data_IF_476051769940
#
_entry.id   IF_476051769940
#
_cell.length_a   1.000
_cell.length_b   1.000
_cell.length_c   1.000
_cell.angle_alpha   90.00
_cell.angle_beta   90.00
_cell.angle_gamma   90.00
#
_symmetry.space_group_name_H-M   'P 1'
#
loop_
_entity.id
_entity.type
_entity.pdbx_description
1 polymer ?
#
# COMPACT_ATOMS: atom_id res chain seq x y z
N UNK A 1 -4.98 -33.76 19.31
CA UNK A 1 -3.85 -34.04 17.83
C UNK A 1 -4.37 -33.41 17.23
N UNK A 2 -3.78 -32.18 16.76
CA UNK A 2 -4.44 -30.76 15.77
C UNK A 2 -3.11 -30.25 14.85
N UNK A 3 -2.75 -31.24 14.05
CA UNK A 3 -2.07 -30.78 13.01
C UNK A 3 -2.65 -30.24 11.79
N UNK A 4 -2.68 -28.84 12.29
CA UNK A 4 -3.54 -28.10 11.22
C UNK A 4 -2.61 -28.08 10.02
N UNK A 5 -3.25 -28.60 9.03
CA UNK A 5 -2.35 -28.33 7.76
C UNK A 5 -2.11 -26.87 7.28
N UNK A 6 -1.00 -26.29 7.74
CA UNK A 6 -0.93 -24.94 6.80
C UNK A 6 -0.93 -25.33 5.49
N UNK A 7 -1.75 -24.26 4.76
CA UNK A 7 -1.87 -24.22 3.46
C UNK A 7 -0.32 -23.93 3.17
N UNK A 8 0.13 -24.16 1.82
CA UNK A 8 1.95 -23.62 1.68
C UNK A 8 1.49 -22.46 1.32
N UNK A 9 1.76 -21.59 2.20
CA UNK A 9 2.00 -20.28 1.46
C UNK A 9 3.22 -20.34 0.55
N UNK A 10 3.30 -19.49 -0.66
CA UNK A 10 4.00 -19.56 -1.58
C UNK A 10 5.16 -18.09 -1.28
N UNK A 11 6.56 -18.29 -1.54
CA UNK A 11 7.50 -16.96 -1.34
C UNK A 11 7.04 -16.55 -3.01
N UNK A 12 6.41 -14.85 -3.02
CA UNK A 12 6.48 -14.28 -3.88
C UNK A 12 7.42 -13.42 -4.29
N UNK A 13 7.83 -13.18 -6.02
CA UNK A 13 8.77 -12.03 -6.91
C UNK A 13 7.63 -11.52 -7.47
N UNK A 14 7.28 -10.43 -7.29
CA UNK A 14 6.26 -10.00 -7.77
C UNK A 14 6.45 -9.52 -9.11
N UNK A 15 7.35 -8.72 -9.38
CA UNK A 15 8.40 -8.60 -10.57
C UNK A 15 8.46 -9.52 -11.69
N UNK A 16 8.87 -10.89 -11.41
CA UNK A 16 9.48 -11.94 -12.31
C UNK A 16 7.98 -13.29 -12.29
N UNK A 17 7.47 -12.75 -11.84
CA UNK A 17 5.37 -13.07 -11.61
C UNK A 17 5.26 -12.26 -12.83
N UNK A 18 5.19 -11.32 -13.37
CA UNK A 18 4.66 -10.29 -13.98
C UNK A 18 5.47 -10.40 -15.20
N UNK A 19 6.83 -10.55 -14.91
CA UNK A 19 7.70 -10.95 -16.20
C UNK A 19 7.75 -11.90 -17.64
N UNK A 20 6.34 -12.94 -16.03
CA UNK A 20 6.77 -14.57 -16.75
C UNK A 20 4.90 -14.36 -17.93
N UNK A 21 4.67 -13.13 -17.18
CA UNK A 21 3.13 -13.31 -18.34
C UNK A 21 3.77 -12.11 -19.24
N UNK A 22 4.17 -11.23 -19.30
CA UNK A 22 4.29 -10.09 -20.11
C UNK A 22 5.56 -11.24 -21.44
N UNK A 23 6.04 -12.01 -20.76
CA UNK A 23 7.19 -12.71 -21.68
C UNK A 23 8.64 -11.97 -21.75
N UNK A 24 9.47 -12.66 -22.87
CA UNK A 24 10.96 -11.69 -22.92
C UNK A 24 10.34 -10.40 -23.48
N UNK A 25 10.02 -10.40 -24.64
CA UNK A 25 9.59 -9.62 -25.50
C UNK A 25 9.59 -8.19 -24.90
N UNK A 26 9.44 -7.58 -23.58
CA UNK A 26 8.74 -6.87 -22.78
C UNK A 26 9.37 -6.97 -21.69
N UNK A 27 9.32 -5.65 -20.67
CA UNK A 27 9.96 -5.60 -19.68
C UNK A 27 8.81 -5.29 -18.36
N UNK A 28 8.62 -5.99 -17.49
CA UNK A 28 7.75 -5.53 -16.41
C UNK A 28 7.77 -4.51 -15.46
N UNK A 29 6.57 -3.78 -14.90
CA UNK A 29 6.81 -3.07 -13.57
C UNK A 29 5.43 -3.80 -13.01
N UNK A 30 5.34 -3.60 -12.08
CA UNK A 30 4.30 -3.89 -10.85
C UNK A 30 4.83 -2.94 -9.57
N UNK A 31 3.34 -2.88 -8.74
CA UNK A 31 3.14 -1.91 -7.75
C UNK A 31 3.44 -2.47 -6.50
N UNK A 32 3.62 -3.87 -6.05
CA UNK A 32 4.41 -4.60 -5.31
C UNK A 32 5.91 -4.42 -5.24
N UNK A 33 6.05 -4.45 -4.05
CA UNK A 33 7.86 -4.95 -3.20
C UNK A 33 8.42 -5.68 -3.97
N UNK A 34 9.51 -6.52 -4.64
CA UNK A 34 10.18 -7.43 -5.28
C UNK A 34 11.38 -7.40 -4.98
N UNK A 35 12.08 -8.85 -4.62
CA UNK A 35 13.29 -9.22 -4.02
C UNK A 35 14.38 -9.11 -5.22
N UNK A 36 15.53 -8.81 -4.88
CA UNK A 36 16.06 -9.05 -4.15
C UNK A 36 16.11 -7.56 -2.96
N UNK A 37 16.33 -7.43 -1.54
CA UNK A 37 16.36 -6.26 -0.65
C UNK A 37 17.17 -5.41 -1.31
N UNK A 38 16.77 -4.07 -1.18
CA UNK A 38 17.62 -2.78 -1.98
C UNK A 38 18.00 -2.39 -0.03
N UNK A 39 19.46 -2.39 -0.45
CA UNK A 39 20.49 -2.30 0.75
C UNK A 39 20.95 -0.66 0.58
N UNK A 40 20.52 0.02 -0.79
CA UNK A 40 21.67 1.61 -0.71
C UNK A 40 20.26 2.57 -1.03
N UNK A 41 20.48 3.73 -1.20
CA UNK A 41 20.28 5.00 -1.02
C UNK A 41 18.63 5.28 0.24
N UNK A 42 18.32 6.24 0.31
CA UNK A 42 17.82 6.65 1.21
C UNK A 42 16.51 6.08 1.86
N UNK A 43 16.03 5.34 1.12
CA UNK A 43 14.40 4.32 1.34
C UNK A 43 15.19 3.34 2.00
N UNK A 44 16.09 2.71 1.72
CA UNK A 44 16.52 0.81 1.39
C UNK A 44 15.10 -0.17 1.41
N UNK A 45 14.59 0.61 -0.11
CA UNK A 45 13.27 0.12 -0.66
C UNK A 45 13.47 0.14 -2.00
N UNK A 46 12.93 -0.82 -3.09
CA UNK A 46 12.84 -0.79 -4.17
C UNK A 46 11.34 0.21 -4.18
N UNK A 47 12.00 0.81 -5.82
CA UNK A 47 10.51 1.90 -6.67
C UNK A 47 10.42 0.98 -7.48
N UNK A 48 8.63 0.32 -7.51
CA UNK A 48 8.62 -1.04 -8.12
C UNK A 48 7.86 -0.37 -9.49
N UNK A 49 7.41 0.28 -9.63
CA UNK A 49 7.05 1.52 -11.11
C UNK A 49 8.14 2.41 -11.61
N UNK A 50 9.53 2.27 -10.62
CA UNK A 50 10.28 3.20 -11.29
C UNK A 50 11.05 2.40 -12.65
N UNK A 51 10.65 3.52 -13.86
CA UNK A 51 11.48 2.74 -14.96
C UNK A 51 13.11 3.69 -15.30
N UNK A 52 14.31 2.72 -15.14
CA UNK A 52 15.33 3.51 -15.19
C UNK A 52 15.72 3.22 -16.76
N UNK A 53 16.72 4.16 -17.26
CA UNK A 53 17.35 4.17 -18.69
C UNK A 53 18.09 3.27 -19.25
N UNK A 54 18.50 1.70 -18.17
CA UNK A 54 19.17 0.79 -18.16
C UNK A 54 17.51 -0.30 -18.79
N UNK A 55 16.72 -0.09 -18.59
CA UNK A 55 15.41 -0.84 -18.72
C UNK A 55 15.28 -0.97 -20.23
N UNK A 56 15.89 0.20 -21.04
CA UNK A 56 15.24 0.31 -22.13
C UNK A 56 15.78 -0.41 -23.57
N UNK A 57 16.01 -1.51 -23.03
CA UNK A 57 16.38 -2.70 -24.26
C UNK A 57 15.54 -3.59 -24.76
N UNK A 58 14.15 -2.89 -23.92
CA UNK A 58 12.63 -3.67 -24.41
C UNK A 58 11.87 -2.73 -24.09
N UNK A 59 10.57 -2.58 -25.08
CA UNK A 59 9.19 -1.84 -24.50
C UNK A 59 9.02 -2.36 -22.32
N UNK A 60 8.69 -1.04 -22.12
CA UNK A 60 8.27 -1.24 -20.39
C UNK A 60 6.98 -1.55 -20.71
N UNK A 61 6.05 -2.61 -19.89
CA UNK A 61 5.12 -2.48 -19.59
C UNK A 61 4.97 -2.58 -17.79
N UNK A 62 4.10 -1.04 -17.40
CA UNK A 62 3.84 -0.29 -16.84
C UNK A 62 2.35 -0.34 -16.15
N UNK A 63 2.32 0.17 -14.67
CA UNK A 63 1.00 0.46 -13.95
C UNK A 63 0.64 1.94 -13.86
N UNK A 64 2.36 2.86 -14.48
CA UNK A 64 1.73 3.88 -14.39
C UNK A 64 2.21 4.38 -15.64
N UNK A 65 1.82 5.97 -15.76
CA UNK A 65 2.38 6.46 -17.33
C UNK A 65 4.10 6.81 -17.66
N UNK A 66 4.86 5.98 -16.99
CA UNK A 66 6.42 6.23 -17.32
C UNK A 66 7.04 5.26 -18.15
N UNK A 67 6.36 4.35 -18.65
CA UNK A 67 6.96 3.55 -19.27
C UNK A 67 6.37 3.39 -21.07
N UNK A 68 6.57 2.11 -21.81
CA UNK A 68 6.25 2.52 -23.11
C UNK A 68 5.01 2.14 -23.47
N UNK A 69 4.44 1.66 -22.57
CA UNK A 69 2.88 0.56 -22.91
C UNK A 69 2.56 0.35 -21.23
N UNK A 70 1.07 1.02 -20.95
CA UNK A 70 0.31 0.85 -19.76
C UNK A 70 0.40 -1.14 -19.81
N UNK A 71 -0.29 -1.35 -19.11
CA UNK A 71 -0.90 -2.44 -19.05
C UNK A 71 -2.40 -2.69 -19.77
N UNK A 72 -3.01 -2.09 -19.10
CA UNK A 72 -4.37 -2.08 -20.21
C UNK A 72 -4.58 -1.38 -21.56
N UNK A 73 -3.41 -1.19 -22.36
CA UNK A 73 -2.98 -1.15 -23.51
C UNK A 73 -2.30 -2.41 -24.34
N UNK A 74 -1.53 -3.29 -23.40
CA UNK A 74 -0.64 -4.30 -23.56
C UNK A 74 -1.76 -5.01 -23.54
N UNK A 75 -3.00 -5.40 -22.59
CA UNK A 75 -4.13 -6.27 -22.24
C UNK A 75 -4.74 -5.97 -23.39
N UNK A 76 -5.11 -5.02 -24.25
CA UNK A 76 -6.02 -4.88 -25.42
C UNK A 76 -5.85 -5.83 -26.45
N UNK A 77 -4.45 -6.39 -26.84
CA UNK A 77 -4.23 -7.97 -27.44
C UNK A 77 -4.66 -8.70 -26.75
N UNK A 78 -4.16 -9.12 -25.50
CA UNK A 78 -4.13 -10.38 -24.46
C UNK A 78 -4.99 -10.41 -23.82
N UNK A 79 -6.27 -10.29 -23.55
CA UNK A 79 -7.49 -10.69 -22.78
C UNK A 79 -7.49 -11.30 -21.95
N UNK A 80 -6.55 -12.88 -22.19
CA UNK A 80 -6.59 -13.67 -21.20
C UNK A 80 -5.94 -13.57 -19.97
N UNK A 81 -4.89 -12.38 -19.65
CA UNK A 81 -4.45 -12.02 -18.72
C UNK A 81 -4.53 -11.21 -18.08
N UNK A 82 -6.02 -10.31 -18.30
CA UNK A 82 -7.12 -9.29 -17.42
C UNK A 82 -7.68 -9.95 -16.13
N UNK A 83 -7.61 -10.82 -16.13
CA UNK A 83 -8.06 -11.62 -14.24
C UNK A 83 -6.74 -11.27 -13.65
N UNK A 84 -5.47 -12.00 -14.08
CA UNK A 84 -4.57 -12.08 -13.79
C UNK A 84 -3.57 -10.53 -13.13
N UNK A 85 -3.70 -9.07 -14.28
CA UNK A 85 -3.72 -7.87 -13.87
C UNK A 85 -4.67 -7.21 -13.20
N UNK A 86 -6.02 -7.85 -13.03
CA UNK A 86 -6.57 -7.04 -12.15
C UNK A 86 -6.96 -7.60 -10.87
N UNK A 87 -6.68 -8.55 -10.47
CA UNK A 87 -6.10 -9.20 -9.28
C UNK A 87 -4.95 -8.56 -8.60
N UNK A 88 -4.06 -7.41 -9.38
CA UNK A 88 -2.49 -7.08 -8.90
C UNK A 88 -2.95 -5.52 -9.32
N UNK A 89 -3.78 -5.10 -9.52
CA UNK A 89 -4.50 -3.83 -10.03
C UNK A 89 -3.33 -3.33 -10.60
N UNK A 90 -2.96 -3.99 -11.94
CA UNK A 90 -1.69 -3.19 -12.84
C UNK A 90 -2.69 -2.57 -13.94
N UNK A 91 -3.95 -3.35 -14.18
CA UNK A 91 -4.84 -2.95 -15.60
C UNK A 91 -6.62 -3.56 -15.25
N UNK A 92 -7.12 -3.43 -16.16
CA UNK A 92 -8.54 -4.13 -16.30
C UNK A 92 -8.72 -4.29 -15.00
N UNK A 93 -9.13 -3.07 -14.04
CA UNK A 93 -9.23 -2.57 -12.86
C UNK A 93 -10.50 -2.63 -12.58
N UNK A 94 -10.69 -3.78 -11.26
CA UNK A 94 -11.43 -3.88 -10.79
C UNK A 94 -12.09 -2.77 -9.93
N UNK A 95 -13.88 -2.97 -9.64
CA UNK A 95 -14.37 -1.85 -8.82
C UNK A 95 -14.11 -2.56 -7.39
N UNK A 96 -14.12 -1.60 -6.22
CA UNK A 96 -14.14 -1.45 -4.96
C UNK A 96 -15.80 -1.87 -4.63
N UNK A 97 -16.04 -2.73 -3.27
CA UNK A 97 -17.32 -3.07 -2.85
C UNK A 97 -17.60 -2.38 -2.27
N UNK A 98 -18.99 -2.12 -1.38
CA UNK A 98 -18.99 -1.40 -0.15
C UNK A 98 -18.04 -2.16 0.89
N UNK A 99 -17.56 -1.63 2.43
CA UNK A 99 -16.61 -1.96 3.22
C UNK A 99 -17.74 -2.87 4.04
N UNK A 100 -17.13 -4.01 4.48
CA UNK A 100 -17.56 -4.67 5.13
C UNK A 100 -17.79 -4.13 6.40
N UNK A 101 -18.95 -4.81 7.23
CA UNK A 101 -19.24 -5.23 8.53
C UNK A 101 -17.95 -4.54 9.91
N UNK A 102 -17.37 -5.79 9.35
CA UNK A 102 -16.59 -5.69 10.63
C UNK A 102 -15.37 -5.06 10.30
N UNK A 103 -14.94 -4.07 9.37
CA UNK A 103 -14.08 -3.55 9.05
C UNK A 103 -13.61 -2.44 9.69
N UNK A 104 -14.24 -2.23 11.00
CA UNK A 104 -13.40 -0.95 11.96
C UNK A 104 -12.69 -1.93 12.92
N UNK A 105 -13.35 -2.84 13.33
CA UNK A 105 -12.42 -3.73 14.30
C UNK A 105 -11.25 -4.43 13.54
N UNK A 106 -11.23 -4.88 12.84
CA UNK A 106 -10.12 -5.38 11.61
C UNK A 106 -9.18 -4.19 11.17
N UNK A 107 -9.73 -3.27 10.84
CA UNK A 107 -9.12 -1.97 10.46
C UNK A 107 -8.29 -1.94 12.31
N UNK A 108 -8.42 -1.75 13.21
CA UNK A 108 -8.32 -1.70 14.47
C UNK A 108 -6.86 -2.32 14.90
N UNK A 109 -7.41 -3.91 14.97
CA UNK A 109 -6.58 -4.74 15.04
C UNK A 109 -4.76 -5.03 14.06
N UNK A 110 -5.49 -4.83 12.65
CA UNK A 110 -4.41 -4.78 11.98
C UNK A 110 -3.30 -3.47 11.84
N UNK A 111 -3.79 -2.61 12.38
CA UNK A 111 -3.12 -1.27 12.65
C UNK A 111 -2.25 -1.08 14.07
N UNK A 112 -2.70 -2.10 15.16
CA UNK A 112 -2.02 -2.71 16.09
C UNK A 112 -0.35 -3.32 15.53
N UNK A 113 -0.89 -4.49 15.15
CA UNK A 113 -0.31 -5.08 14.21
C UNK A 113 0.90 -4.77 13.59
N UNK A 114 0.89 -4.01 12.52
CA UNK A 114 1.46 -2.96 11.62
C UNK A 114 2.16 -2.13 12.39
N UNK A 115 1.86 -1.34 13.64
CA UNK A 115 2.86 -0.81 14.22
C UNK A 115 3.73 -1.44 15.20
N UNK A 116 3.53 -2.66 16.06
CA UNK A 116 3.98 -3.05 16.98
C UNK A 116 4.96 -4.46 16.80
N UNK A 117 4.57 -4.84 15.05
CA UNK A 117 4.92 -6.29 14.61
C UNK A 117 5.85 -6.08 13.33
N UNK A 118 4.61 -5.34 12.13
CA UNK A 118 5.10 -5.81 10.93
C UNK A 118 6.35 -4.57 10.74
N UNK A 119 6.08 -3.15 10.86
CA UNK A 119 7.09 -2.40 10.87
C UNK A 119 8.01 -2.42 11.70
N UNK A 120 8.42 -3.43 13.04
CA UNK A 120 9.51 -2.95 13.39
C UNK A 120 10.15 -4.29 13.21
N UNK A 121 9.69 -5.40 12.51
CA UNK A 121 10.38 -6.27 11.56
C UNK A 121 11.53 -5.72 10.20
N UNK A 122 11.36 -4.74 9.68
CA UNK A 122 12.44 -3.69 9.27
C UNK A 122 12.77 -2.99 10.09
N UNK A 123 12.54 -2.24 10.75
CA UNK A 123 13.44 -0.90 11.46
C UNK A 123 13.70 -1.83 12.27
N UNK A 124 13.76 -2.54 13.18
CA UNK A 124 15.30 -3.70 13.43
C UNK A 124 16.53 -4.00 13.09
N UNK A 125 15.92 -3.76 11.33
CA UNK A 125 17.54 -4.33 10.71
C UNK A 125 17.66 -3.06 10.07
N UNK A 126 17.05 -1.76 9.42
CA UNK A 126 17.60 -1.14 8.96
C UNK A 126 17.21 0.65 9.12
N UNK A 127 16.36 0.48 10.47
CA UNK A 127 15.62 1.69 10.68
C UNK A 127 14.36 2.53 10.04
N UNK A 128 14.51 1.34 9.50
CA UNK A 128 13.23 2.56 8.81
C UNK A 128 11.63 1.55 8.94
N UNK A 129 10.41 2.28 8.62
CA UNK A 129 9.23 2.14 9.35
C UNK A 129 8.29 1.77 8.71
N UNK A 130 8.43 2.21 6.90
CA UNK A 130 7.67 1.83 5.85
C UNK A 130 7.54 0.95 5.60
N UNK A 131 5.83 0.78 5.29
CA UNK A 131 5.35 -0.39 4.67
C UNK A 131 4.31 -0.06 2.96
N UNK A 132 4.21 -1.10 2.81
CA UNK A 132 3.47 -1.10 1.03
C UNK A 132 2.67 -2.27 1.00
N UNK A 133 1.75 -1.42 -0.11
CA UNK A 133 0.88 -2.81 -0.40
C UNK A 133 1.81 -3.92 -1.33
N UNK A 134 0.89 -5.32 -0.46
CA UNK A 134 1.36 -6.58 -1.23
C UNK A 134 -0.09 -7.39 -1.30
N UNK A 135 0.11 -7.90 -2.43
CA UNK A 135 -1.17 -8.92 -2.59
C UNK A 135 -1.90 -9.46 -1.54
N UNK A 136 -2.86 -9.17 -1.14
CA UNK A 136 -4.02 -9.36 -0.62
C UNK A 136 -3.58 -8.99 1.34
N UNK A 137 -3.03 -7.85 1.53
CA UNK A 137 -3.39 -7.37 2.53
C UNK A 137 -1.70 -5.59 2.54
N UNK A 138 -0.43 -5.47 3.31
CA UNK A 138 0.04 -5.36 3.18
C UNK A 138 0.87 -5.68 3.89
N UNK A 139 2.59 -5.18 3.83
CA UNK A 139 4.01 -5.53 4.39
C UNK A 139 4.55 -4.73 3.99
N UNK A 140 5.99 -5.13 4.22
CA UNK A 140 7.48 -4.47 4.66
C UNK A 140 7.50 -4.28 3.07
N UNK A 141 8.48 -3.53 2.32
CA UNK A 141 9.78 -3.87 1.33
C UNK A 141 10.25 -5.21 1.79
N UNK A 142 11.24 -5.71 0.79
CA UNK A 142 11.84 -6.36 0.93
C UNK A 142 13.48 -5.93 1.99
N UNK A 143 13.89 -6.56 2.85
CA UNK A 143 15.03 -5.94 3.76
C UNK A 143 15.70 -6.53 4.21
N UNK A 144 17.10 -6.92 4.75
CA UNK A 144 18.11 -6.84 5.30
C UNK A 144 18.68 -8.74 4.09
N UNK A 145 18.60 -9.46 4.82
CA UNK A 145 18.97 -11.09 3.91
C UNK A 145 17.84 -11.51 2.87
N UNK A 146 17.14 -10.87 2.35
CA UNK A 146 16.46 -10.77 1.57
C UNK A 146 14.82 -11.02 2.39
N UNK A 147 14.20 -10.76 3.19
CA UNK A 147 13.19 -10.80 4.22
C UNK A 147 12.29 -9.87 3.64
N UNK A 148 10.85 -10.51 4.11
CA UNK A 148 9.61 -9.74 3.53
C UNK A 148 9.03 -10.57 5.20
N UNK A 149 7.95 -9.18 5.38
CA UNK A 149 7.11 -9.70 6.53
C UNK A 149 5.95 -9.08 5.94
N UNK A 150 4.45 -10.00 5.81
CA UNK A 150 3.07 -9.20 5.01
C UNK A 150 2.11 -9.98 5.83
N UNK A 151 1.29 -9.08 5.79
CA UNK A 151 -0.43 -9.75 6.32
C UNK A 151 -1.05 -10.14 4.68
N UNK A 152 -1.26 -11.10 5.13
CA UNK A 152 -2.54 -11.86 3.54
C UNK A 152 -3.64 -12.35 4.42
N UNK A 153 -4.92 -11.96 4.09
CA UNK A 153 -6.10 -12.34 4.89
C UNK A 153 -5.93 -12.32 5.86
N UNK A 154 -6.20 -13.08 6.81
CA UNK A 154 -6.12 -13.39 8.74
C UNK A 154 -4.86 -13.86 8.52
N UNK A 155 -3.65 -14.35 8.08
CA UNK A 155 -2.26 -14.67 8.04
C UNK A 155 -1.21 -13.65 8.19
N UNK A 156 -0.11 -13.77 9.17
CA UNK A 156 1.21 -13.67 8.80
C UNK A 156 2.08 -13.93 8.38
N UNK A 157 2.96 -13.69 7.60
CA UNK A 157 3.54 -14.41 5.93
C UNK A 157 4.82 -13.79 6.41
N UNK A 158 6.07 -14.82 6.57
CA UNK A 158 7.34 -14.55 7.01
C UNK A 158 8.14 -15.15 5.63
N UNK A 159 8.59 -14.26 4.73
CA UNK A 159 9.31 -14.90 3.36
C UNK A 159 11.33 -14.73 3.71
N UNK A 160 11.54 -15.78 3.28
CA UNK A 160 13.48 -15.44 3.13
C UNK A 160 13.45 -15.72 1.84
N UNK A 161 13.95 -14.86 1.07
CA UNK A 161 14.50 -15.72 -0.43
C UNK A 161 13.50 -16.55 -0.80
N UNK A 162 13.66 -17.92 -1.64
CA UNK A 162 12.30 -18.65 -1.85
C UNK A 162 11.55 -19.42 -1.25
N UNK A 163 11.65 -18.93 0.36
CA UNK A 163 11.04 -19.82 1.36
C UNK A 163 9.93 -18.76 1.95
N UNK A 164 9.08 -19.45 2.15
CA UNK A 164 7.61 -18.84 2.98
C UNK A 164 7.07 -19.55 4.57
N UNK A 165 6.61 -19.02 5.08
CA UNK A 165 6.25 -19.43 6.54
C UNK A 165 5.00 -18.70 6.83
N UNK A 166 3.75 -19.33 7.13
CA UNK A 166 2.73 -18.34 7.21
C UNK A 166 2.45 -18.80 8.74
N UNK A 167 1.64 -18.12 9.67
CA UNK A 167 0.72 -18.38 11.12
C UNK A 167 0.04 -17.54 11.15
N UNK A 168 -1.34 -17.85 11.36
CA UNK A 168 -2.44 -17.45 11.98
C UNK A 168 -1.86 -15.92 12.58
N UNK A 169 -2.86 -14.87 12.05
CA UNK A 169 -2.85 -13.73 13.53
C UNK A 169 -3.66 -13.97 14.29
N UNK A 170 -3.16 -13.78 15.05
CA UNK A 170 -3.59 -14.17 16.71
C UNK A 170 -3.71 -12.84 17.84
N UNK A 171 -2.42 -12.97 18.31
CA UNK A 171 -1.93 -11.82 19.19
C UNK A 171 -1.16 -11.15 19.29
N UNK A 172 -0.67 -9.96 19.58
CA UNK A 172 0.62 -9.48 19.20
C UNK A 172 2.17 -10.01 19.66
N UNK A 173 1.79 -10.67 21.29
CA UNK A 173 3.19 -11.66 21.60
C UNK A 173 3.08 -12.93 20.89
N UNK A 174 2.00 -13.67 19.76
CA UNK A 174 2.87 -14.49 18.86
C UNK A 174 3.02 -14.44 18.20
N UNK A 175 2.39 -13.59 17.22
CA UNK A 175 2.84 -12.62 15.89
C UNK A 175 4.45 -11.92 16.07
N UNK A 176 4.38 -10.98 17.10
CA UNK A 176 5.93 -11.04 17.10
C UNK A 176 7.03 -11.80 17.33
N UNK A 177 6.65 -12.97 18.45
CA UNK A 177 7.39 -14.11 18.61
C UNK A 177 7.89 -14.92 16.50
N UNK A 178 6.76 -14.68 15.68
CA UNK A 178 7.01 -15.76 14.56
C UNK A 178 7.80 -14.92 13.66
N UNK A 179 7.99 -13.41 13.80
CA UNK A 179 8.38 -12.40 12.84
C UNK A 179 10.07 -11.76 13.20
N UNK A 180 9.48 -11.53 14.67
CA UNK A 180 10.57 -10.77 15.50
C UNK A 180 11.96 -11.43 16.05
N UNK A 181 11.32 -12.96 16.06
CA UNK A 181 12.01 -13.54 16.87
C UNK A 181 12.07 -13.54 18.87
N UNK A 182 11.12 -12.73 18.74
CA UNK A 182 11.13 -12.03 20.52
C UNK A 182 9.58 -10.82 20.70
N UNK A 183 9.36 -10.13 22.02
CA UNK A 183 8.04 -9.42 22.01
C UNK A 183 7.51 -8.44 20.44
N UNK A 184 6.72 -7.97 21.13
CA UNK A 184 6.28 -6.83 20.31
C UNK A 184 7.20 -5.49 20.46
N UNK A 185 7.64 -4.33 19.68
CA UNK A 185 7.91 -2.93 19.60
C UNK A 185 7.76 -1.96 20.35
N UNK A 186 6.72 -2.32 21.64
CA UNK A 186 6.06 -1.13 21.75
C UNK A 186 6.58 0.53 22.08
N UNK A 187 8.02 0.05 22.35
CA UNK A 187 9.12 1.54 22.63
C UNK A 187 9.08 2.46 21.57
N UNK A 188 9.16 2.00 20.46
CA UNK A 188 9.49 3.10 19.42
C UNK A 188 8.62 4.07 19.01
N UNK A 189 7.12 4.12 19.23
CA UNK A 189 6.19 4.98 18.76
C UNK A 189 6.38 6.61 19.75
N UNK A 190 6.55 6.90 21.24
CA UNK A 190 6.41 7.65 21.61
C UNK A 190 5.29 8.03 22.13
N UNK A 191 5.09 9.57 21.65
CA UNK A 191 3.70 10.00 21.58
C UNK A 191 2.98 9.93 20.27
N UNK A 192 3.25 9.25 19.65
CA UNK A 192 2.42 9.07 18.21
C UNK A 192 0.84 8.69 18.77
N UNK A 193 0.14 9.30 18.12
CA UNK A 193 -1.29 8.99 18.14
C UNK A 193 -2.08 7.44 17.46
N UNK A 194 -1.19 6.76 17.42
CA UNK A 194 -1.51 5.08 17.04
C UNK A 194 -1.93 4.56 18.24
N UNK A 195 -2.88 3.40 17.99
CA UNK A 195 -3.96 2.57 18.88
C UNK A 195 -2.67 2.38 19.96
N UNK A 196 -3.37 2.22 21.04
CA UNK A 196 -1.94 1.49 22.46
C UNK A 196 -1.80 0.07 22.41
N UNK A 197 -0.81 -0.16 22.37
CA UNK A 197 -0.08 -1.42 23.10
C UNK A 197 -0.55 -2.40 24.40
N UNK A 198 -1.96 -1.79 24.93
CA UNK A 198 -2.07 -2.24 25.81
C UNK A 198 -2.66 -3.45 25.69
N UNK A 199 -2.66 -4.51 26.62
CA UNK A 199 -2.62 -5.57 26.43
C UNK A 199 -2.32 -6.92 25.12
N UNK A 200 -1.02 -7.14 25.45
CA UNK A 200 -0.58 -8.01 23.75
C UNK A 200 -0.80 -9.21 23.69
N UNK A 201 -1.38 -10.14 24.80
CA UNK A 201 -2.43 -10.95 24.86
C UNK A 201 -3.60 -11.33 24.38
N UNK A 202 -3.89 -10.09 24.15
CA UNK A 202 -5.17 -9.50 23.85
C UNK A 202 -5.85 -10.34 22.45
N UNK A 203 -6.57 -11.39 21.66
CA UNK A 203 -7.48 -11.33 20.81
C UNK A 203 -7.45 -10.55 19.47
N UNK A 204 -6.77 -10.63 18.54
CA UNK A 204 -6.61 -9.45 17.51
C UNK A 204 -7.54 -10.02 16.46
N UNK A 205 -8.99 -9.22 16.15
CA UNK A 205 -9.82 -9.01 16.27
C UNK A 205 -9.84 -9.22 14.65
N UNK A 206 -9.20 -10.27 13.42
CA UNK A 206 -9.27 -10.00 12.33
C UNK A 206 -10.24 -10.74 11.47
N UNK A 207 -11.21 -10.00 11.09
CA UNK A 207 -12.27 -11.00 9.76
C UNK A 207 -11.07 -10.95 8.88
N UNK A 208 -11.10 -11.70 8.00
CA UNK A 208 -11.02 -12.20 6.57
C UNK A 208 -10.95 -11.28 5.75
N UNK A 209 -12.67 -11.23 5.21
CA UNK A 209 -13.23 -10.83 4.70
C UNK A 209 -12.79 -8.89 4.41
N UNK A 210 -12.37 -8.44 6.19
CA UNK A 210 -12.83 -7.25 6.10
C UNK A 210 -10.59 -7.35 5.63
N UNK A 211 -9.72 -8.04 6.16
CA UNK A 211 -8.75 -7.75 5.78
C UNK A 211 -8.38 -8.22 4.45
N UNK A 212 -9.02 -9.13 3.38
CA UNK A 212 -8.68 -9.18 2.24
C UNK A 212 -9.77 -7.79 1.57
N UNK A 213 -10.24 -7.12 2.09
CA UNK A 213 -11.05 -5.26 1.40
C UNK A 213 -9.67 -4.84 1.47
N UNK A 214 -9.39 -4.65 2.92
CA UNK A 214 -8.14 -3.59 3.38
C UNK A 214 -7.15 -3.99 2.40
N UNK A 215 -6.53 -5.12 1.93
CA UNK A 215 -6.13 -5.20 1.08
C UNK A 215 -6.15 -5.05 -0.67
N UNK A 216 -7.36 -4.82 -0.74
CA UNK A 216 -7.91 -4.56 -2.29
C UNK A 216 -8.16 -3.16 -2.11
N UNK A 217 -8.51 -2.34 -1.00
CA UNK A 217 -7.96 -0.72 -0.74
C UNK A 217 -6.94 -0.61 -0.71
N UNK A 218 -6.14 -1.05 -0.43
CA UNK A 218 -4.54 -0.82 -0.75
C UNK A 218 -4.17 -0.96 -2.18
N UNK A 219 -4.70 -1.72 -2.69
CA UNK A 219 -4.21 -1.83 -3.47
C UNK A 219 -4.47 -1.02 -4.78
N UNK A 220 -5.57 -0.65 -5.01
CA UNK A 220 -5.89 0.60 -5.41
C UNK A 220 -5.94 1.91 -5.35
N UNK A 221 -5.66 2.29 -3.66
CA UNK A 221 -4.84 3.39 -3.56
C UNK A 221 -3.66 3.51 -4.03
N UNK A 222 -2.67 3.01 -4.41
CA UNK A 222 -1.45 2.51 -4.85
C UNK A 222 -1.32 2.43 -6.15
N UNK A 223 -2.63 1.72 -7.01
CA UNK A 223 -2.56 2.30 -8.64
C UNK A 223 -2.81 3.50 -8.79
N UNK A 224 -3.91 4.15 -8.00
CA UNK A 224 -3.86 6.35 -8.47
C UNK A 224 -2.95 6.66 -7.32
N UNK A 225 -2.32 6.74 -6.58
CA UNK A 225 -1.42 7.32 -5.91
C UNK A 225 0.09 7.21 -7.13
N UNK A 226 0.52 6.41 -7.28
CA UNK A 226 1.31 5.55 -8.21
C UNK A 226 1.40 6.46 -9.39
N UNK A 227 0.05 6.69 -9.90
CA UNK A 227 -0.19 6.80 -11.32
C UNK A 227 -0.49 8.58 -11.54
N UNK A 228 -0.78 9.27 -10.24
CA UNK A 228 -0.63 10.81 -9.66
C UNK A 228 1.03 10.94 -10.05
N UNK A 229 1.99 10.38 -8.66
CA UNK A 229 3.15 10.81 -8.88
C UNK A 229 3.88 10.22 -9.97
N UNK A 230 3.39 9.73 -11.05
CA UNK A 230 4.29 9.70 -12.16
C UNK A 230 3.90 10.69 -13.15
N UNK A 231 2.79 11.58 -12.92
CA UNK A 231 2.78 12.58 -13.29
C UNK A 231 3.54 13.70 -13.83
N UNK A 232 4.04 14.06 -14.82
CA UNK A 232 5.14 15.32 -14.95
C UNK A 232 4.62 16.35 -13.87
N UNK A 233 3.57 16.73 -13.68
CA UNK A 233 2.96 17.85 -12.70
C UNK A 233 3.70 17.76 -11.64
N UNK A 234 3.60 16.13 -10.89
CA UNK A 234 3.88 15.93 -9.94
C UNK A 234 5.62 15.92 -9.18
N UNK A 235 5.99 17.22 -9.17
CA UNK A 235 7.26 17.35 -9.15
C UNK A 235 8.02 17.60 -7.31
N UNK A 236 8.70 17.00 -6.91
CA UNK A 236 9.56 16.75 -6.27
C UNK A 236 8.99 15.65 -5.18
N UNK A 237 8.38 14.77 -5.99
CA UNK A 237 7.06 13.40 -5.36
C UNK A 237 8.60 12.62 -4.23
N UNK A 238 8.03 12.65 -3.14
CA UNK A 238 8.15 11.46 -2.77
C UNK A 238 7.80 9.73 -3.30
N UNK A 239 8.24 8.92 -2.53
CA UNK A 239 7.42 7.32 -2.64
C UNK A 239 6.00 7.39 -2.43
N UNK A 240 4.80 6.96 -2.67
CA UNK A 240 3.94 6.37 -1.99
C UNK A 240 4.59 5.31 -0.87
N UNK A 241 4.13 5.15 0.29
CA UNK A 241 4.26 4.76 1.24
C UNK A 241 3.25 4.27 2.18
N UNK A 242 2.88 3.11 2.95
CA UNK A 242 2.18 3.01 3.66
C UNK A 242 3.09 3.44 5.06
N UNK A 243 2.17 4.03 5.61
CA UNK A 243 2.68 4.89 7.35
C UNK A 243 2.32 4.00 8.44
N UNK A 244 2.88 3.60 9.13
CA UNK A 244 2.15 2.76 10.12
C UNK A 244 1.86 2.81 11.34
N UNK A 245 2.23 4.74 11.60
CA UNK A 245 1.70 4.91 12.36
C UNK A 245 0.33 5.66 12.14
N UNK A 246 -0.49 5.96 10.57
CA UNK A 246 -1.61 6.27 11.14
C UNK A 246 -2.27 5.18 9.80
N UNK A 247 -1.34 4.11 9.44
CA UNK A 247 -2.23 3.17 8.79
C UNK A 247 -2.80 3.60 7.67
N UNK A 248 -2.12 4.42 6.67
CA UNK A 248 -2.73 5.30 5.81
C UNK A 248 -1.29 4.77 4.18
N UNK A 249 -1.64 5.20 3.41
CA UNK A 249 -0.77 5.05 1.76
C UNK A 249 -1.07 6.87 1.49
N UNK A 250 0.22 6.91 1.58
CA UNK A 250 0.65 8.72 1.27
C UNK A 250 2.17 8.64 0.27
N UNK A 251 1.96 10.00 -0.53
CA UNK A 251 3.03 10.31 -0.61
C UNK A 251 2.73 12.06 -0.92
N UNK A 252 4.29 13.01 -0.49
CA UNK A 252 4.32 13.89 -0.68
C UNK A 252 4.71 14.59 -2.44
N UNK A 253 4.24 15.69 -2.55
CA UNK A 253 4.68 16.17 -3.80
C UNK A 253 4.94 18.11 -4.04
N UNK A 254 4.90 18.17 -4.88
CA UNK A 254 5.14 20.16 -4.54
C UNK A 254 6.21 20.35 -3.91
N UNK A 255 6.88 21.50 -4.18
CA UNK A 255 8.11 22.36 -3.45
C UNK A 255 7.41 23.31 -2.47
N UNK A 256 7.92 23.33 -1.52
CA UNK A 256 8.03 24.52 -0.53
C UNK A 256 6.68 24.75 0.04
N UNK A 257 5.90 26.14 0.05
CA UNK A 257 5.14 26.85 0.03
C UNK A 257 3.67 25.89 -0.19
N UNK A 258 3.66 25.21 -1.30
CA UNK A 258 2.70 24.36 -2.17
C UNK A 258 2.92 22.92 -1.39
N UNK A 259 3.75 22.63 -0.83
CA UNK A 259 3.58 21.50 -0.94
C UNK A 259 3.00 20.86 0.11
N UNK A 260 2.42 19.33 -0.13
CA UNK A 260 1.26 18.51 -0.23
C UNK A 260 1.58 17.11 -0.12
N UNK A 261 0.55 16.67 0.93
CA UNK A 261 0.32 14.85 1.42
C UNK A 261 -0.63 14.85 0.20
N UNK A 262 -0.75 13.39 -0.56
CA UNK A 262 -1.85 12.69 -1.50
C UNK A 262 -1.57 11.61 -0.91
N UNK A 263 -2.80 11.14 -0.18
CA UNK A 263 -2.91 9.31 0.59
C UNK A 263 -4.50 9.45 0.38
N UNK A 264 -4.42 7.66 1.08
CA UNK A 264 -5.59 7.29 0.88
C UNK A 264 -5.41 6.48 2.22
N UNK A 265 -6.74 6.72 3.07
CA UNK A 265 -6.93 6.45 4.29
C UNK A 265 -7.99 5.25 4.44
N UNK A 266 -7.49 3.85 5.45
CA UNK A 266 -8.47 2.89 5.66
C UNK A 266 -9.90 3.60 6.50
N UNK A 267 -9.93 4.69 6.83
CA UNK A 267 -10.71 5.35 7.81
C UNK A 267 -10.11 5.22 9.36
N UNK A 268 -10.89 6.02 9.74
CA UNK A 268 -9.93 6.80 11.43
C UNK A 268 -11.27 7.07 12.14
N UNK A 269 -10.92 7.52 13.32
CA UNK A 269 -12.52 7.78 14.20
C UNK A 269 -13.64 9.02 14.23
N UNK A 270 -12.57 9.96 13.13
CA UNK A 270 -13.41 10.70 12.67
C UNK A 270 -14.63 10.76 11.45
N UNK A 271 -13.41 9.65 10.70
CA UNK A 271 -13.97 9.09 9.27
C UNK A 271 -14.09 7.55 8.88
N UNK A 272 -15.10 6.78 9.41
CA UNK A 272 -15.07 5.76 9.63
C UNK A 272 -14.46 4.59 8.58
N UNK A 273 -15.17 5.43 7.32
CA UNK A 273 -15.01 4.51 6.03
C UNK A 273 -13.62 4.61 5.67
N UNK A 274 -13.44 4.24 4.41
CA UNK A 274 -12.10 4.44 3.71
C UNK A 274 -12.40 5.51 3.02
N UNK A 275 -10.99 6.55 2.72
CA UNK A 275 -11.55 7.97 1.84
C UNK A 275 -10.00 7.90 1.35
N UNK A 276 -10.40 8.91 0.15
CA UNK A 276 -8.92 9.57 -0.31
C UNK A 276 -8.53 11.10 0.43
N UNK A 277 -7.28 11.82 0.30
CA UNK A 277 -7.77 12.76 1.26
C UNK A 277 -6.03 13.45 0.58
N UNK A 278 -6.66 15.22 0.69
CA UNK A 278 -5.12 15.88 0.06
C UNK A 278 -5.03 17.07 0.87
N UNK A 279 -3.52 16.38 2.01
CA UNK A 279 -3.28 17.79 2.89
C UNK A 279 -2.19 18.81 2.61
N UNK A 280 -2.39 19.65 2.47
CA UNK A 280 -1.85 20.76 1.92
C UNK A 280 -0.96 21.76 3.10
N UNK A 281 0.36 21.31 3.00
CA UNK A 281 1.27 22.02 4.36
C UNK A 281 0.93 23.14 4.93
N UNK A 282 1.04 24.04 3.88
CA UNK A 282 0.46 25.45 3.86
C UNK A 282 -0.84 25.85 3.35
N UNK A 283 -1.97 26.21 4.16
CA UNK A 283 -3.00 26.32 4.05
C UNK A 283 -3.47 27.77 3.86
N UNK A 284 -3.00 28.87 3.88
CA UNK A 284 -2.93 30.02 3.27
C UNK A 284 -2.97 30.16 2.29
N UNK A 285 -3.85 30.87 1.46
CA UNK A 285 -4.44 31.05 0.18
C UNK A 285 -5.14 30.04 -0.72
N UNK A 286 -5.33 28.36 -0.10
CA UNK A 286 -5.62 27.73 -0.49
C UNK A 286 -7.41 28.04 -0.64
N UNK A 287 -8.30 27.55 -1.65
CA UNK A 287 -9.43 28.15 -2.48
C UNK A 287 -10.26 27.20 -1.24
N UNK A 288 -11.03 27.97 -0.24
CA UNK A 288 -11.73 27.36 0.43
C UNK A 288 -13.05 26.22 -0.13
N UNK A 289 -13.41 26.24 -1.21
CA UNK A 289 -14.43 25.43 -1.67
C UNK A 289 -14.36 23.93 -2.30
N UNK A 290 -12.86 24.21 -2.15
CA UNK A 290 -11.76 22.54 -2.52
C UNK A 290 -12.07 21.70 -1.33
N UNK A 291 -11.80 22.34 -0.25
CA UNK A 291 -11.11 21.57 0.70
C UNK A 291 -12.39 21.90 1.65
N UNK A 292 -12.93 20.36 1.79
CA UNK A 292 -14.43 19.65 2.03
C UNK A 292 -13.56 18.95 3.68
N UNK A 293 -12.46 18.48 4.39
CA UNK A 293 -12.55 18.07 5.68
C UNK A 293 -13.17 18.87 6.49
N UNK A 294 -13.51 18.03 7.68
CA UNK A 294 -13.97 18.73 8.55
C UNK A 294 -12.90 18.52 9.84
N UNK A 295 -12.27 17.47 10.17
CA UNK A 295 -11.10 17.20 11.11
C UNK A 295 -9.71 17.51 10.75
N UNK A 296 -9.43 17.71 9.75
CA UNK A 296 -8.01 18.51 9.26
C UNK A 296 -8.42 19.81 8.41
N UNK A 297 -7.26 19.84 7.60
CA UNK A 297 -7.06 21.36 6.95
C UNK A 297 -7.13 21.01 5.32
N UNK A 298 -7.74 19.76 4.83
CA UNK A 298 -7.65 19.47 3.59
C UNK A 298 -8.79 19.10 2.89
N UNK A 299 -8.99 17.70 1.40
CA UNK A 299 -9.95 17.64 1.07
C UNK A 299 -10.15 16.15 1.64
N UNK A 300 -11.37 15.79 1.64
CA UNK A 300 -11.60 14.23 1.67
C UNK A 300 -12.76 13.98 0.36
N UNK A 301 -12.41 12.60 -0.37
CA UNK A 301 -12.91 11.71 -1.33
C UNK A 301 -13.82 10.68 -0.42
N UNK A 302 -14.58 10.34 0.39
CA UNK A 302 -15.29 8.95 0.73
C UNK A 302 -15.32 8.00 0.28
N UNK A 303 -15.12 6.56 0.27
CA UNK A 303 -15.36 5.36 -0.52
C UNK A 303 -16.81 5.72 -0.84
N UNK A 304 -17.78 5.66 -0.08
CA UNK A 304 -19.19 5.45 -0.50
C UNK A 304 -19.31 6.88 -1.83
N UNK A 305 -18.95 7.78 -2.19
CA UNK A 305 -18.83 8.54 -3.04
C UNK A 305 -18.16 7.60 -4.18
N UNK A 306 -16.90 7.22 -4.20
CA UNK A 306 -16.19 6.27 -5.22
C UNK A 306 -17.42 4.93 -5.41
N UNK A 307 -17.59 4.37 -4.56
CA UNK A 307 -18.41 3.42 -5.06
C UNK A 307 -19.75 3.60 -5.94
N UNK A 308 -20.81 5.03 -5.97
CA UNK A 308 -21.51 5.32 -6.48
C UNK A 308 -21.09 5.58 -7.68
N UNK A 309 -19.82 6.32 -8.25
CA UNK A 309 -18.95 6.26 -9.68
C UNK A 309 -19.10 5.57 -10.51
N UNK A 310 -19.12 6.07 -11.93
CA UNK A 310 -19.46 4.58 -12.94
C UNK A 310 -18.00 4.31 -12.94
N UNK A 311 -16.85 5.18 -12.71
CA UNK A 311 -15.51 4.50 -12.80
C UNK A 311 -14.69 5.15 -12.00
N UNK A 312 -14.59 4.20 -10.54
CA UNK A 312 -14.27 4.47 -9.31
C UNK A 312 -12.57 5.40 -9.51
N UNK A 313 -11.56 4.65 -10.62
CA UNK A 313 -10.13 4.48 -10.57
C UNK A 313 -10.15 6.44 -11.26
N UNK A 314 -11.26 7.02 -11.98
CA UNK A 314 -10.93 8.11 -12.71
C UNK A 314 -11.74 9.28 -11.68
N UNK A 315 -12.70 8.63 -11.02
CA UNK A 315 -13.21 9.47 -10.04
C UNK A 315 -11.90 9.92 -9.25
N UNK A 316 -11.15 9.20 -8.67
CA UNK A 316 -10.26 8.96 -7.55
C UNK A 316 -9.07 9.80 -8.33
N UNK A 317 -8.69 9.91 -9.51
CA UNK A 317 -7.79 10.49 -10.33
C UNK A 317 -8.05 12.26 -11.04
N UNK A 318 -9.20 12.19 -10.80
CA UNK A 318 -9.96 13.61 -10.81
C UNK A 318 -10.14 14.10 -9.32
N UNK A 319 -10.51 13.93 -8.47
CA UNK A 319 -10.39 14.70 -7.20
C UNK A 319 -9.09 14.85 -7.27
N UNK A 320 -7.84 13.87 -7.08
CA UNK A 320 -6.69 14.78 -6.76
C UNK A 320 -5.83 15.31 -7.85
N UNK A 321 -5.54 15.10 -8.91
CA UNK A 321 -5.80 16.34 -9.83
C UNK A 321 -6.50 17.67 -10.03
N UNK A 322 -7.62 17.66 -9.38
CA UNK A 322 -8.01 18.78 -9.33
C UNK A 322 -7.40 19.59 -8.07
N UNK A 323 -7.30 19.10 -6.90
CA UNK A 323 -6.44 19.75 -6.15
C UNK A 323 -5.57 20.00 -6.30
N UNK A 324 -4.49 19.19 -7.06
CA UNK A 324 -3.34 19.41 -7.46
C UNK A 324 -3.09 20.65 -8.41
N UNK A 325 -4.04 20.87 -8.99
CA UNK A 325 -3.53 21.75 -9.96
C UNK A 325 -4.08 23.77 -9.37
N UNK A 326 -5.30 22.91 -8.00
CA UNK A 326 -5.19 24.41 -7.25
C UNK A 326 -4.44 24.93 -6.77
N UNK A 327 -3.39 24.17 -5.87
CA UNK A 327 -2.10 24.47 -5.52
C UNK A 327 -1.44 24.48 -6.13
N UNK A 328 -0.98 24.67 -7.34
CA UNK A 328 -0.31 24.98 -8.65
C UNK A 328 -0.67 26.24 -8.99
N UNK A 329 -1.94 26.54 -9.19
CA UNK A 329 -2.20 28.15 -9.29
C UNK A 329 -1.80 28.94 -9.06
#
# INVERSE_FOLDING_TARGET
>A
MTTGKTARVHARNARLEAQQVVGDRFDARVLEPSPPAVVDGEWLADDPVAVQDADRSRPVVTPVSTGDLSWDEWLGTRPEHASWAAARWLGAHRRLPAPPPALPETRRALHRLAVYVVSPARRRVNGKIGLRWTLGGFGTPFFGADEQVRVVGAELVRQRGAAAEAEAVTTLTATAAFVLDGPPDVGWIGELGVPAAEDLDEELAVDAASSDFLGDWYGFAYSVLEALRAERESVEAGRVQLWPEHFDAAFDCLPADRRATFGASPGDAAVPEPYLYVLPWNVEGSPRALWNAESFRGAILPLGDLVAAPDQRAAALDFYRERHAALRA
#
